data_IF_840351532328
#
_entry.id   IF_840351532328
#
_cell.length_a   1.000
_cell.length_b   1.000
_cell.length_c   1.000
_cell.angle_alpha   90.00
_cell.angle_beta   90.00
_cell.angle_gamma   90.00
#
_symmetry.space_group_name_H-M   'P 1'
#
loop_
_entity.id
_entity.type
_entity.pdbx_description
1 polymer ?
#
# COMPACT_ATOMS: atom_id res chain seq x y z
N UNK A 1 -17.74 -19.91 5.81
CA UNK A 1 -19.54 -19.17 6.85
C UNK A 1 -19.05 -18.41 7.51
N UNK A 2 -18.42 -17.78 8.39
CA UNK A 2 -18.19 -16.92 9.61
C UNK A 2 -18.33 -15.75 8.66
N UNK A 3 -17.45 -15.90 7.66
CA UNK A 3 -16.91 -14.13 7.38
C UNK A 3 -18.55 -13.58 6.90
N UNK A 4 -19.52 -14.40 5.90
CA UNK A 4 -20.91 -14.31 5.48
C UNK A 4 -21.81 -13.85 6.87
N UNK A 5 -21.61 -14.71 7.89
CA UNK A 5 -22.83 -14.79 9.18
C UNK A 5 -22.18 -12.91 9.85
N UNK A 6 -21.12 -12.78 9.64
CA UNK A 6 -21.03 -11.05 9.96
C UNK A 6 -20.76 -10.12 9.24
N UNK A 7 -21.07 -10.23 7.84
CA UNK A 7 -21.50 -9.09 6.58
C UNK A 7 -22.96 -9.53 6.47
N UNK A 8 -23.56 -10.49 7.16
CA UNK A 8 -25.60 -10.93 6.37
C UNK A 8 -26.18 -10.03 7.01
N UNK A 9 -26.91 -9.09 6.52
CA UNK A 9 -28.10 -8.20 7.13
C UNK A 9 -28.96 -8.91 7.43
N UNK A 10 -29.45 -10.09 7.18
CA UNK A 10 -30.29 -11.18 7.48
C UNK A 10 -30.31 -11.55 9.07
N UNK A 11 -28.42 -12.07 8.85
CA UNK A 11 -28.33 -12.40 10.35
C UNK A 11 -28.54 -11.35 11.66
N UNK A 12 -28.20 -10.10 10.87
CA UNK A 12 -27.59 -8.94 11.93
C UNK A 12 -28.88 -8.14 12.37
N UNK A 13 -29.83 -8.42 11.25
CA UNK A 13 -31.35 -7.62 11.45
C UNK A 13 -32.34 -8.60 11.68
N UNK A 14 -31.69 -10.28 12.27
CA UNK A 14 -32.96 -11.07 12.50
C UNK A 14 -34.41 -10.36 13.50
N UNK A 15 -34.15 -9.43 14.58
CA UNK A 15 -35.02 -9.36 15.34
C UNK A 15 -35.47 -7.87 14.96
N UNK A 16 -34.88 -7.68 13.74
CA UNK A 16 -35.70 -6.21 13.29
C UNK A 16 -36.46 -6.57 11.84
N UNK A 17 -37.43 -7.06 11.57
CA UNK A 17 -38.02 -7.64 10.70
C UNK A 17 -38.71 -6.53 9.64
N UNK A 18 -38.29 -6.71 8.64
CA UNK A 18 -38.92 -5.63 7.94
C UNK A 18 -40.67 -5.22 7.91
N UNK A 19 -41.03 -4.24 7.47
CA UNK A 19 -42.28 -3.54 7.54
C UNK A 19 -43.04 -4.13 6.49
N UNK A 20 -42.10 -4.89 5.24
CA UNK A 20 -42.69 -5.32 4.03
C UNK A 20 -42.05 -6.98 3.87
N UNK A 21 -43.04 -7.48 2.86
CA UNK A 21 -42.26 -8.17 2.13
C UNK A 21 -41.15 -8.22 1.05
N UNK A 22 -41.46 -7.21 0.39
CA UNK A 22 -40.14 -6.48 -0.11
C UNK A 22 -39.11 -6.16 0.22
N UNK A 23 -39.30 -5.37 1.53
CA UNK A 23 -38.46 -5.31 2.25
C UNK A 23 -37.41 -6.17 2.58
N UNK A 24 -37.95 -7.99 2.72
CA UNK A 24 -37.04 -9.07 3.67
C UNK A 24 -36.67 -9.11 2.30
N UNK A 25 -37.27 -9.17 0.46
CA UNK A 25 -36.71 -9.64 -0.31
C UNK A 25 -35.15 -8.85 -0.50
N UNK A 26 -35.10 -7.50 -0.94
CA UNK A 26 -34.05 -6.76 -0.66
C UNK A 26 -32.80 -7.27 0.30
N UNK A 27 -33.18 -7.49 1.30
CA UNK A 27 -32.30 -8.14 2.22
C UNK A 27 -31.74 -9.13 2.26
N UNK A 28 -32.36 -10.19 1.48
CA UNK A 28 -31.88 -11.34 1.05
C UNK A 28 -30.88 -11.58 -0.30
N UNK A 29 -31.93 -10.27 -1.01
CA UNK A 29 -30.67 -9.95 -2.50
C UNK A 29 -29.30 -9.39 -2.12
N UNK A 30 -29.09 -8.82 -1.11
CA UNK A 30 -28.33 -8.03 -0.88
C UNK A 30 -27.00 -8.65 -0.02
N UNK A 31 -27.46 -9.90 0.84
CA UNK A 31 -26.60 -10.98 1.21
C UNK A 31 -26.23 -11.92 0.14
N UNK A 32 -27.29 -11.90 -0.73
CA UNK A 32 -26.81 -13.20 -1.87
C UNK A 32 -25.38 -12.28 -2.39
N UNK A 33 -25.32 -11.10 -2.63
CA UNK A 33 -24.55 -10.20 -3.51
C UNK A 33 -22.91 -10.00 -2.83
N UNK A 34 -23.42 -9.95 -1.24
CA UNK A 34 -22.18 -10.27 -0.17
C UNK A 34 -21.62 -11.20 0.03
N UNK A 35 -22.42 -12.42 -0.30
CA UNK A 35 -22.04 -14.13 -0.51
C UNK A 35 -21.47 -14.32 -1.73
N UNK A 36 -21.72 -13.57 -2.96
CA UNK A 36 -21.22 -13.86 -4.09
C UNK A 36 -19.55 -13.29 -3.94
N UNK A 37 -19.30 -12.16 -3.41
CA UNK A 37 -18.33 -11.52 -3.30
C UNK A 37 -17.06 -11.59 -2.41
N UNK A 38 -18.02 -12.34 -1.28
CA UNK A 38 -17.13 -13.11 -0.21
C UNK A 38 -16.68 -14.51 -0.82
N UNK A 39 -17.41 -15.47 -2.13
CA UNK A 39 -16.71 -16.34 -1.93
C UNK A 39 -15.57 -15.87 -3.88
N UNK A 40 -15.77 -14.99 -4.67
CA UNK A 40 -14.76 -14.76 -5.23
C UNK A 40 -13.55 -14.19 -4.66
N UNK A 41 -13.56 -13.35 -3.68
CA UNK A 41 -12.60 -13.08 -2.65
C UNK A 41 -11.89 -14.06 -2.29
N UNK A 42 -12.06 -15.35 -2.08
CA UNK A 42 -11.68 -16.63 -1.80
C UNK A 42 -11.12 -17.64 -2.55
N UNK A 43 -11.39 -17.19 -3.68
CA UNK A 43 -10.94 -18.19 -5.13
C UNK A 43 -11.77 -19.15 -5.50
N UNK A 44 -13.90 -19.03 -5.36
CA UNK A 44 -14.34 -19.71 -5.88
C UNK A 44 -15.10 -18.67 -6.73
N UNK A 45 -14.45 -18.52 -8.20
CA UNK A 45 -14.91 -17.27 -8.92
C UNK A 45 -16.55 -17.99 -9.57
N UNK A 46 -16.13 -19.78 -9.88
CA UNK A 46 -17.64 -20.25 -10.11
C UNK A 46 -18.77 -20.56 -9.22
N UNK A 47 -18.21 -20.41 -8.15
CA UNK A 47 -19.58 -20.49 -6.84
C UNK A 47 -20.97 -19.90 -7.14
N UNK A 48 -21.96 -20.40 -7.15
CA UNK A 48 -23.48 -20.50 -7.04
C UNK A 48 -23.92 -19.76 -5.34
N UNK A 49 -24.80 -19.00 -5.51
CA UNK A 49 -25.59 -18.06 -4.11
C UNK A 49 -26.82 -17.98 -5.22
N UNK A 50 -28.10 -18.73 -3.98
CA UNK A 50 -29.49 -18.68 -3.92
C UNK A 50 -29.83 -18.56 -2.40
N UNK A 51 -31.56 -17.55 -2.62
CA UNK A 51 -31.50 -17.21 -1.55
C UNK A 51 -33.28 -18.17 -1.79
N UNK A 52 -33.97 -18.49 -0.87
CA UNK A 52 -35.51 -18.65 -0.64
C UNK A 52 -35.82 -18.18 0.25
N UNK A 53 -36.95 -17.82 0.32
CA UNK A 53 -37.97 -17.35 1.68
C UNK A 53 -39.12 -17.94 1.93
N UNK A 54 -39.47 -18.91 2.80
CA UNK A 54 -40.52 -19.53 3.41
C UNK A 54 -41.51 -18.37 4.32
N UNK A 55 -42.56 -18.22 2.91
CA UNK A 55 -43.52 -17.08 3.51
C UNK A 55 -45.12 -17.81 4.14
N UNK A 56 -44.61 -18.89 4.85
CA UNK A 56 -45.81 -19.76 5.53
C UNK A 56 -45.29 -19.69 6.54
N UNK A 57 -44.17 -19.60 6.74
CA UNK A 57 -43.41 -19.64 8.46
C UNK A 57 -43.75 -18.20 8.83
N UNK A 58 -43.97 -18.23 10.40
CA UNK A 58 -43.85 -17.27 11.19
C UNK A 58 -43.56 -17.12 12.25
N UNK A 59 -42.56 -15.86 12.24
CA UNK A 59 -42.43 -15.42 11.07
C UNK A 59 -41.51 -15.73 9.59
N UNK A 60 -41.58 -15.30 8.71
CA UNK A 60 -40.79 -15.75 7.62
C UNK A 60 -39.80 -15.91 7.57
N UNK A 61 -39.25 -17.25 6.78
CA UNK A 61 -37.75 -17.52 6.92
C UNK A 61 -36.70 -17.56 5.85
N UNK A 62 -35.98 -16.54 5.92
CA UNK A 62 -34.95 -16.34 4.90
C UNK A 62 -33.92 -17.19 4.90
N UNK A 63 -33.62 -17.91 3.61
CA UNK A 63 -32.19 -18.48 3.33
C UNK A 63 -31.24 -18.65 2.64
N UNK A 64 -29.92 -18.70 2.97
CA UNK A 64 -29.27 -18.30 1.81
C UNK A 64 -28.47 -19.97 1.59
N UNK A 65 -28.45 -20.46 0.04
CA UNK A 65 -27.49 -21.85 -0.01
C UNK A 65 -26.47 -20.93 -1.26
N UNK A 66 -25.14 -21.77 -0.74
CA UNK A 66 -23.90 -21.49 -1.24
C UNK A 66 -23.25 -22.91 -2.00
N UNK A 67 -22.95 -23.05 -2.91
CA UNK A 67 -22.56 -23.89 -3.82
C UNK A 67 -21.46 -23.23 -4.41
N UNK A 68 -20.24 -23.32 -4.04
CA UNK A 68 -18.94 -22.61 -3.91
C UNK A 68 -18.06 -23.32 -5.14
N UNK A 69 -18.14 -24.71 -5.98
CA UNK A 69 -17.78 -25.16 -6.88
C UNK A 69 -16.41 -25.54 -6.52
N UNK A 70 -15.54 -25.59 -7.40
CA UNK A 70 -13.99 -25.48 -7.36
C UNK A 70 -13.01 -24.56 -7.14
N UNK A 71 -12.44 -24.71 -6.19
CA UNK A 71 -11.23 -23.46 -5.87
C UNK A 71 -10.05 -23.12 -6.86
N UNK A 72 -10.43 -22.31 -7.51
CA UNK A 72 -8.89 -21.18 -8.63
C UNK A 72 -7.55 -21.14 -7.59
N UNK A 73 -7.27 -21.53 -8.30
CA UNK A 73 -5.63 -21.01 -8.00
C UNK A 73 -4.98 -20.77 -9.08
N UNK A 74 -3.61 -19.82 -8.54
CA UNK A 74 -2.86 -18.95 -8.79
C UNK A 74 -2.32 -19.75 -10.04
N UNK A 75 -2.39 -19.01 -11.64
CA UNK A 75 -1.88 -18.90 -12.85
C UNK A 75 -0.47 -18.38 -12.99
N UNK A 76 0.02 -18.11 -13.95
CA UNK A 76 1.43 -17.14 -14.23
C UNK A 76 1.10 -15.74 -13.60
N UNK A 77 2.33 -15.35 -13.23
CA UNK A 77 2.32 -14.10 -12.78
C UNK A 77 2.88 -13.26 -13.64
N UNK A 78 2.84 -11.91 -13.52
CA UNK A 78 3.79 -10.83 -14.58
C UNK A 78 3.82 -9.86 -13.86
N UNK A 79 5.28 -9.38 -13.49
CA UNK A 79 5.18 -8.15 -13.02
C UNK A 79 6.04 -7.18 -14.13
N UNK A 80 5.96 -6.02 -14.48
CA UNK A 80 6.29 -5.04 -15.44
C UNK A 80 6.44 -3.49 -14.50
N UNK A 81 7.44 -3.60 -15.01
CA UNK A 81 8.31 -1.72 -14.24
C UNK A 81 8.48 -0.63 -15.19
N UNK A 82 7.12 0.21 -14.94
CA UNK A 82 7.33 1.66 -16.03
C UNK A 82 8.49 2.50 -15.19
N UNK A 83 9.93 3.17 -15.71
CA UNK A 83 10.38 4.22 -14.89
C UNK A 83 9.42 5.42 -15.41
N UNK A 84 9.40 5.94 -14.13
CA UNK A 84 8.98 7.15 -14.44
C UNK A 84 9.91 8.55 -13.37
N UNK A 85 10.57 9.05 -14.56
CA UNK A 85 11.40 10.17 -13.75
C UNK A 85 13.32 9.98 -14.16
N UNK A 86 14.10 11.09 -13.96
CA UNK A 86 15.10 10.21 -14.15
C UNK A 86 15.98 9.38 -13.55
N UNK A 87 16.97 8.34 -14.25
CA UNK A 87 17.50 7.58 -13.41
C UNK A 87 18.31 8.19 -12.02
N UNK A 88 18.44 7.72 -11.14
CA UNK A 88 19.61 8.68 -10.24
C UNK A 88 21.02 8.03 -10.39
N UNK A 89 21.64 9.46 -10.96
CA UNK A 89 22.94 9.33 -11.47
C UNK A 89 23.21 8.41 -9.69
N UNK A 90 25.18 8.20 -9.63
CA UNK A 90 25.88 7.84 -8.64
C UNK A 90 26.33 9.52 -7.80
N UNK A 91 26.06 9.85 -6.91
CA UNK A 91 26.57 10.17 -5.90
C UNK A 91 27.71 10.43 -5.68
N UNK A 92 28.56 11.84 -6.21
CA UNK A 92 30.02 11.69 -5.68
C UNK A 92 30.74 11.80 -4.20
N UNK A 93 29.94 11.32 -3.51
CA UNK A 93 30.56 10.65 -1.91
C UNK A 93 31.21 9.19 -2.49
N UNK A 94 32.30 9.36 -1.56
CA UNK A 94 32.97 8.14 -0.82
C UNK A 94 31.96 7.46 0.63
N UNK A 95 30.48 6.55 -0.32
CA UNK A 95 29.29 5.75 0.77
C UNK A 95 30.22 4.30 0.68
N UNK A 96 30.34 4.18 2.19
CA UNK A 96 30.54 2.26 2.65
C UNK A 96 29.76 1.74 1.68
N UNK A 97 30.38 0.67 1.45
CA UNK A 97 29.60 -0.28 0.48
C UNK A 97 28.22 -0.69 1.34
N UNK A 98 28.76 -1.08 2.84
CA UNK A 98 27.34 -1.80 3.51
C UNK A 98 25.93 -0.86 3.62
N UNK A 99 26.10 0.65 3.00
CA UNK A 99 24.82 1.79 3.11
C UNK A 99 24.34 2.02 1.72
N UNK A 100 25.73 1.63 0.81
CA UNK A 100 25.40 2.18 -0.84
C UNK A 100 24.16 1.28 -1.70
N UNK A 101 23.46 0.11 -0.60
CA UNK A 101 22.58 -0.35 -1.20
C UNK A 101 22.59 -1.13 -2.80
N UNK A 102 22.04 -1.59 -2.88
CA UNK A 102 21.39 -1.92 -4.07
C UNK A 102 20.35 -1.48 -5.15
N UNK A 103 20.68 -0.86 -6.37
CA UNK A 103 19.65 -0.65 -7.14
C UNK A 103 18.37 -1.91 -7.28
N UNK A 104 17.23 -1.70 -6.83
CA UNK A 104 15.88 -2.44 -6.53
C UNK A 104 15.87 -3.15 -8.05
N UNK A 105 16.21 -2.32 -9.00
CA UNK A 105 16.04 -2.52 -10.80
C UNK A 105 17.07 -3.37 -11.36
N UNK A 106 18.26 -3.69 -10.76
CA UNK A 106 19.21 -4.88 -11.41
C UNK A 106 18.82 -6.04 -11.16
N UNK A 107 18.28 -6.42 -9.93
CA UNK A 107 17.50 -7.69 -10.06
C UNK A 107 16.06 -7.52 -9.85
N UNK A 108 15.56 -6.94 -10.50
CA UNK A 108 14.19 -6.55 -10.19
C UNK A 108 13.28 -7.90 -10.58
N UNK A 109 12.44 -8.82 -9.77
CA UNK A 109 11.79 -9.89 -10.00
C UNK A 109 10.13 -9.59 -11.29
N UNK A 110 10.47 -10.55 -11.36
CA UNK A 110 9.23 -10.52 -13.08
C UNK A 110 8.23 -11.14 -12.55
N UNK A 111 8.18 -11.66 -11.61
CA UNK A 111 6.66 -12.85 -11.26
C UNK A 111 6.30 -11.95 -9.57
N UNK A 112 5.01 -12.47 -9.15
CA UNK A 112 5.08 -12.07 -8.25
C UNK A 112 5.14 -13.38 -6.83
N UNK A 113 5.89 -14.42 -7.61
CA UNK A 113 6.32 -15.84 -6.33
C UNK A 113 7.39 -15.10 -5.21
N UNK A 114 8.13 -14.10 -5.76
CA UNK A 114 9.46 -13.60 -5.33
C UNK A 114 8.91 -12.80 -4.10
N UNK A 115 7.16 -12.45 -3.93
CA UNK A 115 6.87 -11.52 -3.04
C UNK A 115 5.44 -12.74 -1.98
N UNK A 116 5.79 -13.86 -2.25
CA UNK A 116 4.91 -14.93 -2.06
C UNK A 116 3.70 -15.23 -2.40
N UNK A 117 3.47 -15.20 -3.59
CA UNK A 117 2.53 -15.52 -4.81
C UNK A 117 3.05 -16.47 -5.51
N UNK A 118 2.71 -17.68 -4.93
CA UNK A 118 3.33 -19.24 -5.64
C UNK A 118 2.28 -19.74 -6.46
N UNK A 119 3.04 -19.50 -7.63
CA UNK A 119 2.15 -20.82 -8.62
C UNK A 119 1.54 -21.58 -8.16
N UNK A 120 0.18 -22.23 -8.21
CA UNK A 120 -0.72 -23.55 -7.36
C UNK A 120 -1.42 -23.21 -5.85
N UNK A 121 -1.05 -21.94 -5.72
CA UNK A 121 -1.61 -21.51 -4.73
C UNK A 121 -2.48 -20.85 -4.39
N UNK A 122 -3.69 -20.77 -3.55
CA UNK A 122 -4.99 -20.39 -3.57
C UNK A 122 -5.09 -18.82 -4.14
N UNK A 123 -6.00 -19.05 -5.33
CA UNK A 123 -6.41 -17.56 -5.73
C UNK A 123 -7.12 -16.46 -5.06
N UNK A 124 -6.81 -16.23 -4.15
CA UNK A 124 -7.38 -15.64 -2.80
C UNK A 124 -7.12 -13.59 -3.14
N UNK A 125 -8.06 -13.19 -3.32
CA UNK A 125 -7.65 -11.51 -3.62
C UNK A 125 -6.87 -11.01 -2.40
N UNK A 126 -6.93 -11.25 -1.17
CA UNK A 126 -6.30 -10.75 -0.24
C UNK A 126 -5.04 -10.84 -0.05
N UNK A 127 -4.65 -11.57 -0.49
CA UNK A 127 -3.04 -12.50 -1.00
C UNK A 127 -2.55 -12.18 -1.67
N UNK A 128 -3.39 -12.09 -3.33
CA UNK A 128 -2.59 -10.97 -4.41
C UNK A 128 -2.17 -9.78 -3.69
N UNK A 129 -3.56 -9.14 -3.19
CA UNK A 129 -2.80 -7.44 -3.03
C UNK A 129 -2.09 -7.64 -2.35
N UNK A 130 -1.82 -8.19 -1.20
CA UNK A 130 -0.53 -8.01 -0.31
C UNK A 130 0.48 -8.37 -1.09
N UNK A 131 0.78 -9.32 -2.28
CA UNK A 131 1.82 -9.51 -2.86
C UNK A 131 2.46 -8.69 -3.49
N UNK A 132 1.46 -7.93 -4.21
CA UNK A 132 1.45 -6.60 -5.44
C UNK A 132 1.75 -5.31 -3.92
N UNK A 133 1.39 -4.69 -2.62
CA UNK A 133 1.80 -4.34 -1.63
C UNK A 133 3.01 -4.43 -1.98
N UNK A 134 3.87 -5.70 -1.20
CA UNK A 134 4.88 -5.92 -0.87
C UNK A 134 5.98 -5.60 -1.81
N UNK A 135 5.58 -6.06 -3.65
CA UNK A 135 6.31 -5.36 -4.14
C UNK A 135 6.80 -3.43 -3.96
N UNK A 136 5.86 -2.64 -3.47
CA UNK A 136 5.90 -1.08 -4.00
C UNK A 136 6.52 -1.09 -2.59
N UNK A 137 5.98 -1.84 -1.43
CA UNK A 137 7.34 -1.74 -0.16
C UNK A 137 8.85 -2.01 -0.39
N UNK A 138 9.07 -3.10 -1.18
CA UNK A 138 10.34 -3.57 -0.78
C UNK A 138 10.92 -2.41 -2.03
N UNK A 139 10.58 -1.74 -2.94
CA UNK A 139 11.00 -0.58 -4.20
C UNK A 139 11.15 0.27 -2.99
N UNK A 140 10.01 0.93 -2.49
CA UNK A 140 10.35 2.10 -1.60
C UNK A 140 11.61 2.20 -0.22
N UNK A 141 11.76 0.92 -0.13
CA UNK A 141 13.07 0.48 0.86
C UNK A 141 14.26 0.62 -0.04
N UNK A 142 14.63 0.27 -1.13
CA UNK A 142 15.32 0.15 -2.05
C UNK A 142 15.77 2.01 -3.25
N UNK A 143 15.23 2.24 -2.84
CA UNK A 143 15.16 3.64 -3.51
C UNK A 143 14.31 4.50 -4.18
N UNK A 144 12.97 3.90 -4.03
CA UNK A 144 11.98 4.48 -5.03
C UNK A 144 10.97 4.79 -4.38
N UNK A 145 10.96 5.92 -3.32
CA UNK A 145 9.31 6.41 -2.61
C UNK A 145 8.49 6.56 -2.76
N UNK A 146 8.58 6.96 -4.11
CA UNK A 146 7.22 7.24 -5.19
C UNK A 146 6.49 5.70 -6.01
N UNK A 147 7.53 4.62 -5.26
CA UNK A 147 6.56 3.31 -6.24
C UNK A 147 5.52 3.37 -5.98
N UNK A 148 4.66 3.13 -7.18
CA UNK A 148 3.25 2.75 -6.97
C UNK A 148 2.47 1.98 -7.76
N UNK A 149 1.15 1.33 -7.69
CA UNK A 149 0.83 0.55 -8.57
C UNK A 149 0.34 1.01 -8.84
N UNK A 150 0.70 0.83 -10.47
CA UNK A 150 -0.13 1.10 -12.17
C UNK A 150 -0.97 0.26 -12.41
N UNK A 151 -1.73 0.47 -13.94
CA UNK A 151 -2.69 -0.76 -14.23
C UNK A 151 -2.09 -2.27 -13.74
N UNK A 152 -3.30 -3.25 -13.35
CA UNK A 152 -3.60 -4.56 -13.33
C UNK A 152 -4.40 -5.00 -13.84
N UNK A 153 -3.76 -6.43 -14.85
CA UNK A 153 -5.25 -7.20 -14.92
C UNK A 153 -5.07 -8.21 -14.73
N UNK A 154 -5.82 -8.88 -14.19
CA UNK A 154 -6.58 -10.34 -13.52
C UNK A 154 -7.38 -11.23 -14.92
N UNK A 155 -7.05 -12.28 -15.10
CA UNK A 155 -7.47 -12.90 -15.84
C UNK A 155 -7.93 -14.65 -15.43
N UNK A 156 -9.40 -14.38 -15.12
CA UNK A 156 -9.72 -15.98 -14.50
C UNK A 156 -9.90 -16.99 -15.96
N UNK A 157 -9.19 -17.80 -16.05
CA UNK A 157 -8.82 -18.79 -16.73
C UNK A 157 -9.95 -19.99 -16.09
N UNK A 158 -11.55 -20.17 -16.75
CA UNK A 158 -12.38 -21.48 -16.37
C UNK A 158 -11.95 -22.47 -17.05
N UNK A 159 -10.92 -22.75 -18.01
CA UNK A 159 -10.63 -24.61 -18.31
C UNK A 159 -9.72 -25.03 -17.72
N UNK A 160 -9.05 -24.29 -16.89
CA UNK A 160 -7.94 -24.64 -16.07
C UNK A 160 -7.89 -24.33 -14.30
N UNK A 161 -9.29 -23.52 -14.24
CA UNK A 161 -9.46 -23.40 -12.77
C UNK A 161 -8.02 -22.50 -12.29
N UNK A 162 -7.55 -20.98 -13.22
CA UNK A 162 -6.49 -20.28 -12.65
C UNK A 162 -6.95 -19.20 -12.72
N UNK A 163 -5.97 -18.21 -11.96
CA UNK A 163 -5.96 -16.91 -12.11
C UNK A 163 -5.05 -16.61 -12.19
N UNK A 164 -4.31 -15.55 -13.24
CA UNK A 164 -3.42 -15.51 -14.28
C UNK A 164 -3.38 -13.61 -13.80
N UNK A 165 -2.38 -13.16 -13.21
CA UNK A 165 -1.85 -11.51 -13.05
C UNK A 165 -1.07 -11.00 -13.78
N UNK A 166 -1.06 -9.81 -14.13
CA UNK A 166 -0.22 -8.80 -15.21
C UNK A 166 -0.38 -7.72 -14.37
N UNK A 167 1.19 -7.63 -13.94
CA UNK A 167 0.59 -5.70 -12.77
C UNK A 167 1.98 -4.81 -13.45
N UNK A 168 1.72 -4.22 -13.52
CA UNK A 168 2.68 -2.90 -13.79
C UNK A 168 2.59 -1.80 -12.28
N UNK A 169 3.87 -1.50 -12.53
CA UNK A 169 4.11 -0.98 -11.44
C UNK A 169 4.94 0.25 -11.83
N UNK A 170 4.64 1.57 -11.63
CA UNK A 170 5.35 2.98 -11.81
C UNK A 170 6.61 3.21 -10.69
N UNK A 171 7.50 3.22 -11.09
CA UNK A 171 8.82 3.32 -10.19
C UNK A 171 8.91 4.98 -9.29
N UNK A 172 8.57 5.46 -10.36
CA UNK A 172 8.94 6.89 -9.80
C UNK A 172 10.63 7.11 -9.66
N UNK A 173 11.56 7.43 -9.46
CA UNK A 173 12.45 8.48 -9.41
C UNK A 173 13.35 7.26 -8.68
N UNK A 174 14.63 7.39 -9.13
CA UNK A 174 15.67 6.43 -7.86
C UNK A 174 15.83 7.79 -7.17
N UNK A 175 15.98 7.58 -5.71
CA UNK A 175 16.00 9.27 -4.76
C UNK A 175 17.02 8.68 -3.34
N UNK A 176 17.69 9.48 -3.36
CA UNK A 176 18.85 9.48 -2.49
C UNK A 176 18.58 10.22 -1.21
N UNK A 177 19.12 9.89 0.24
CA UNK A 177 18.98 10.30 1.49
C UNK A 177 19.53 11.82 1.74
N UNK A 178 18.91 12.60 1.50
CA UNK A 178 19.20 13.91 2.05
C UNK A 178 19.31 14.44 3.15
N UNK A 179 19.92 15.54 3.64
CA UNK A 179 20.02 16.36 4.48
C UNK A 179 18.65 16.68 5.09
N UNK A 180 18.07 16.77 6.58
CA UNK A 180 16.81 17.12 6.93
C UNK A 180 16.70 18.61 6.70
N UNK A 181 15.70 19.13 6.17
CA UNK A 181 14.90 20.10 6.02
C UNK A 181 13.80 20.33 6.76
N UNK A 182 14.09 21.67 7.94
CA UNK A 182 12.47 21.69 9.01
C UNK A 182 11.81 22.88 7.65
N UNK A 183 10.41 22.43 7.68
CA UNK A 183 9.76 23.81 6.49
C UNK A 183 8.93 24.22 8.38
N UNK A 184 9.04 25.44 8.97
CA UNK A 184 8.41 25.65 10.20
C UNK A 184 6.88 25.89 9.83
N UNK A 185 5.94 25.11 9.54
CA UNK A 185 4.44 25.98 9.40
C UNK A 185 4.14 26.65 10.64
N UNK A 186 4.39 28.04 11.00
CA UNK A 186 4.24 28.84 11.70
C UNK A 186 2.67 27.96 12.53
N UNK A 187 2.12 27.42 13.05
CA UNK A 187 1.01 27.14 13.65
C UNK A 187 1.64 28.11 15.11
N UNK A 188 0.95 30.01 14.73
CA UNK A 188 0.84 30.38 15.66
C UNK A 188 -0.65 30.31 16.56
N UNK A 189 -0.68 29.57 18.12
CA UNK A 189 -1.42 29.27 18.33
C UNK A 189 -2.74 30.63 18.12
N UNK A 190 -4.10 30.11 17.50
CA UNK A 190 -5.13 31.45 17.37
C UNK A 190 -5.16 32.56 18.75
N UNK A 191 -4.80 31.64 19.74
CA UNK A 191 -5.08 32.35 21.00
C UNK A 191 -4.16 33.31 21.87
N UNK A 192 -3.02 33.45 20.71
CA UNK A 192 -1.92 34.47 21.42
C UNK A 192 -1.03 34.62 20.58
N UNK A 193 -1.68 35.85 19.39
CA UNK A 193 -0.33 36.36 18.24
C UNK A 193 1.04 37.03 18.79
N UNK A 194 0.58 36.84 19.84
CA UNK A 194 2.14 37.62 20.72
C UNK A 194 2.90 36.67 21.61
N UNK A 195 2.58 35.61 21.23
CA UNK A 195 3.26 34.51 22.26
C UNK A 195 5.10 34.37 21.36
N UNK A 196 6.16 34.27 21.81
CA UNK A 196 7.18 33.83 21.50
C UNK A 196 7.34 32.74 20.71
N UNK A 197 7.44 32.76 19.50
CA UNK A 197 7.71 31.50 18.64
C UNK A 197 8.33 30.57 19.00
N UNK A 198 7.36 29.17 18.93
CA UNK A 198 8.54 28.18 19.29
C UNK A 198 10.15 28.49 19.22
N UNK A 199 10.72 27.62 19.60
CA UNK A 199 11.69 27.99 19.81
C UNK A 199 12.22 26.63 18.53
N UNK A 200 12.85 27.86 17.57
CA UNK A 200 13.39 27.15 16.37
C UNK A 200 14.58 25.83 16.62
N UNK A 201 14.07 25.01 16.08
CA UNK A 201 15.06 23.97 16.34
C UNK A 201 15.70 23.83 15.38
N UNK A 202 17.05 23.07 16.21
CA UNK A 202 18.35 23.47 15.46
C UNK A 202 18.47 22.52 13.99
N UNK A 203 18.89 22.87 12.90
CA UNK A 203 18.45 21.99 12.20
C UNK A 203 19.75 20.62 12.08
N UNK A 204 20.88 21.65 12.63
CA UNK A 204 22.22 20.75 13.22
C UNK A 204 21.85 19.50 13.90
N UNK A 205 20.92 19.83 14.64
CA UNK A 205 20.67 18.38 15.89
C UNK A 205 19.89 17.65 15.49
N UNK A 206 19.13 17.70 14.53
CA UNK A 206 18.23 16.77 13.44
C UNK A 206 19.18 16.11 12.75
N UNK A 207 19.75 16.69 12.10
CA UNK A 207 20.91 15.80 11.16
C UNK A 207 21.83 14.67 11.83
N UNK A 208 22.23 15.28 13.39
CA UNK A 208 22.63 14.17 14.25
C UNK A 208 22.00 13.48 14.23
N UNK A 209 20.46 13.16 14.60
CA UNK A 209 19.63 12.38 14.88
C UNK A 209 19.07 11.38 13.72
N UNK A 210 19.52 11.26 12.66
CA UNK A 210 19.36 10.87 11.31
C UNK A 210 20.30 9.70 11.21
N UNK A 211 19.23 8.60 11.14
CA UNK A 211 20.11 7.24 11.12
C UNK A 211 20.60 6.58 9.54
N UNK A 212 20.53 7.70 8.91
CA UNK A 212 21.37 7.52 6.96
C UNK A 212 22.37 8.16 7.19
N UNK A 213 22.93 7.82 6.31
CA UNK A 213 24.06 8.58 5.79
C UNK A 213 23.82 8.96 3.99
N UNK A 214 23.83 10.74 3.85
CA UNK A 214 23.79 11.64 2.96
C UNK A 214 24.30 10.97 1.87
N UNK A 215 23.27 10.61 0.85
CA UNK A 215 24.14 10.06 -0.73
C UNK A 215 23.41 8.37 -0.73
N UNK A 216 23.25 7.81 0.19
CA UNK A 216 22.82 6.39 0.64
C UNK A 216 20.84 6.67 -0.38
N UNK A 217 20.61 5.25 -1.12
CA UNK A 217 19.81 5.05 -1.29
C UNK A 217 18.20 5.26 -0.22
N UNK A 218 17.37 6.29 -0.63
CA UNK A 218 15.94 6.00 -0.29
C UNK A 218 15.88 4.78 0.36
N UNK A 219 15.43 4.66 2.01
CA UNK A 219 15.03 3.96 2.59
C UNK A 219 13.53 3.94 3.56
N UNK A 220 12.64 3.85 3.26
CA UNK A 220 11.61 4.25 4.11
C UNK A 220 11.56 3.66 5.62
N UNK A 221 12.26 2.28 5.71
CA UNK A 221 12.70 2.09 7.24
C UNK A 221 13.29 3.28 8.20
N UNK A 222 14.09 3.56 7.36
CA UNK A 222 15.15 5.04 8.16
C UNK A 222 13.81 5.93 8.42
N UNK A 223 13.06 5.90 7.21
CA UNK A 223 12.52 7.31 7.93
C UNK A 223 11.11 7.12 8.93
N UNK A 224 11.27 5.87 8.58
CA UNK A 224 10.01 5.34 10.62
C UNK A 224 10.99 4.99 11.45
N UNK A 225 12.21 4.60 11.64
CA UNK A 225 13.44 4.97 12.60
C UNK A 225 13.35 6.15 13.10
N UNK A 226 13.64 7.05 12.19
CA UNK A 226 13.94 8.58 12.40
C UNK A 226 12.78 9.14 12.98
N UNK A 227 11.37 8.77 12.64
CA UNK A 227 10.43 9.64 13.10
C UNK A 227 9.95 9.21 14.30
N UNK A 228 10.59 7.87 14.76
CA UNK A 228 10.30 7.18 16.32
C UNK A 228 11.05 7.94 17.22
N UNK A 229 12.08 8.29 16.70
CA UNK A 229 13.72 8.91 17.49
C UNK A 229 13.02 9.92 17.38
N UNK A 230 12.34 10.87 16.51
CA UNK A 230 12.02 12.25 16.81
C UNK A 230 10.86 12.63 17.78
N UNK A 231 10.02 11.39 17.95
CA UNK A 231 8.72 11.28 18.97
C UNK A 231 9.28 11.37 20.41
N UNK A 232 10.59 10.38 20.12
CA UNK A 232 10.80 10.42 21.47
C UNK A 232 11.71 12.16 22.50
N UNK A 233 11.69 12.50 21.59
CA UNK A 233 12.39 13.66 22.29
C UNK A 233 11.76 14.42 22.94
N UNK A 234 10.55 14.22 22.27
CA UNK A 234 8.82 15.31 22.78
C UNK A 234 9.08 16.51 22.40
N UNK A 235 9.77 17.11 21.47
CA UNK A 235 9.68 17.96 20.92
C UNK A 235 8.93 18.53 20.08
N UNK A 236 7.99 17.31 19.84
CA UNK A 236 7.15 17.79 18.02
C UNK A 236 5.81 17.30 18.68
N UNK A 237 4.75 18.21 18.27
CA UNK A 237 3.28 17.18 19.00
C UNK A 237 2.67 16.51 17.29
N UNK A 238 3.50 16.88 16.03
CA UNK A 238 2.81 16.15 15.30
C UNK A 238 3.94 15.85 14.23
N UNK A 239 4.72 15.26 13.64
CA UNK A 239 5.89 15.20 12.77
C UNK A 239 5.10 14.53 11.29
N UNK A 240 5.40 15.47 10.25
CA UNK A 240 5.20 14.81 8.91
C UNK A 240 6.19 15.24 7.97
N UNK A 241 6.76 14.04 7.25
CA UNK A 241 8.26 13.90 6.89
C UNK A 241 7.84 13.33 5.45
N UNK A 242 8.50 14.18 4.15
CA UNK A 242 8.20 14.03 2.94
C UNK A 242 9.35 14.02 1.94
N UNK A 243 9.51 13.00 0.98
CA UNK A 243 10.68 13.82 0.10
C UNK A 243 10.99 15.06 -0.17
N UNK A 244 11.83 16.26 -0.12
CA UNK A 244 11.70 17.77 -0.59
C UNK A 244 13.35 17.67 -1.57
N UNK A 245 12.39 18.34 -2.70
CA UNK A 245 13.14 18.74 -3.91
C UNK A 245 14.33 19.67 -2.76
N UNK A 246 15.81 19.45 -3.56
CA UNK A 246 16.72 20.26 -2.62
C UNK A 246 17.11 21.67 -3.59
N UNK A 247 17.21 22.77 -3.31
CA UNK A 247 17.81 23.61 -4.24
C UNK A 247 18.88 23.69 -4.98
N UNK A 248 19.37 23.99 -5.84
CA UNK A 248 20.39 23.86 -6.25
C UNK A 248 21.50 24.24 -5.68
N UNK A 249 21.60 25.22 -4.71
CA UNK A 249 22.46 25.47 -3.28
C UNK A 249 22.48 24.47 -2.75
N UNK A 250 21.29 24.46 -1.64
CA UNK A 250 21.24 23.26 -0.75
C UNK A 250 21.98 21.83 -1.18
N UNK A 251 22.06 21.30 -2.66
CA UNK A 251 22.57 20.07 -3.04
C UNK A 251 23.67 20.08 -3.26
N UNK A 252 24.13 21.42 -3.30
CA UNK A 252 25.51 21.48 -3.72
C UNK A 252 26.52 21.83 -2.44
N UNK A 253 25.66 22.14 -1.20
CA UNK A 253 26.65 22.39 0.01
C UNK A 253 26.04 21.13 0.77
N UNK A 254 25.52 20.06 0.10
CA UNK A 254 25.18 18.45 0.51
C UNK A 254 26.54 17.87 -0.42
N UNK A 255 27.14 18.51 -1.52
CA UNK A 255 28.00 17.83 -2.03
C UNK A 255 27.56 17.04 -3.18
N UNK A 256 26.60 17.30 -3.60
CA UNK A 256 26.19 16.65 -4.79
C UNK A 256 26.55 17.79 -5.81
N UNK A 257 26.75 16.75 -7.34
CA UNK A 257 26.84 17.43 -8.39
C UNK A 257 25.92 18.08 -9.35
N UNK A 258 26.46 18.82 -10.02
CA UNK A 258 25.26 20.24 -11.03
C UNK A 258 24.86 18.89 -11.86
N UNK A 259 25.55 17.42 -12.17
CA UNK A 259 24.84 16.89 -13.09
C UNK A 259 23.37 16.31 -12.34
N UNK A 260 23.40 15.62 -11.52
CA UNK A 260 22.60 14.89 -10.51
C UNK A 260 21.24 16.44 -10.53
N UNK A 261 21.94 17.03 -10.35
CA UNK A 261 20.62 17.91 -10.16
C UNK A 261 19.90 18.81 -11.32
N UNK A 262 20.59 18.78 -12.31
CA UNK A 262 19.73 18.86 -13.76
C UNK A 262 18.92 17.59 -14.17
N UNK A 263 19.08 16.60 -13.83
CA UNK A 263 18.42 15.50 -13.44
C UNK A 263 17.11 15.21 -12.85
N UNK A 264 17.31 15.82 -11.82
CA UNK A 264 15.99 15.76 -10.92
C UNK A 264 14.99 17.41 -10.77
N UNK A 265 14.86 17.54 -12.07
CA UNK A 265 14.14 19.00 -12.11
C UNK A 265 12.96 18.59 -12.46
#
# INVERSE_FOLDING_TARGET
>A
VSELRENSQLVWLHDDLPDSRVGLERRALEDVETARKILHSQGYYDGTVRHHINWEAQPPEASITLRPGERYVMGPTKLRYERTGPAGEPVDKDLPESVRGIDFMENAPDTLEAFGLAKGSPAEAQTVLNAVTSVVTAMRKAGYPLAEQGKARYVIDRSTHTLEADVLIKTGPLLRMGPVLIKEENVRPADNPDAPGAPAVNEDYLNKLSPWIEGQYWNDDLLKEYRTTLQETGLFSAIDMKPARLSPEQAKAAGWTDRSLAEAG
#
